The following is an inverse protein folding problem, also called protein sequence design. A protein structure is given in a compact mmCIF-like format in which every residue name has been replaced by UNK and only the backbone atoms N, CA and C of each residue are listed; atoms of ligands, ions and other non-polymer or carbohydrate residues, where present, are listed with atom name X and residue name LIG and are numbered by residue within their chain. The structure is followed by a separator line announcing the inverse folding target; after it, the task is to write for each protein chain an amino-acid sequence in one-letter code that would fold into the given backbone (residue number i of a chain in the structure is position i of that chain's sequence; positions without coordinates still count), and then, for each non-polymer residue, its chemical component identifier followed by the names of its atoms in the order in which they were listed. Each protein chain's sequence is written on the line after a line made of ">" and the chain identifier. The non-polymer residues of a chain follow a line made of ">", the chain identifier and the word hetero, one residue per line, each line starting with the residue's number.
data_IF_625938365574
#
_entry.id   IF_625938365574
#
_cell.length_a   1.000
_cell.length_b   1.000
_cell.length_c   1.000
_cell.angle_alpha   90.00
_cell.angle_beta   90.00
_cell.angle_gamma   90.00
#
_symmetry.space_group_name_H-M   'P 1'
#
loop_
_entity.id
_entity.type
_entity.pdbx_description
1 polymer ?
#
# COMPACT_ATOMS: atom_id res chain seq x y z
N UNK A 1 50.06 25.31 21.99
CA UNK A 1 50.26 24.03 20.96
C UNK A 1 49.15 23.53 19.92
N UNK A 2 49.86 23.76 18.75
CA UNK A 2 48.60 24.08 17.35
C UNK A 2 47.68 22.44 17.80
N UNK A 3 46.71 22.96 17.75
CA UNK A 3 45.22 21.95 16.91
C UNK A 3 45.77 21.26 15.96
N UNK A 4 45.93 20.16 15.80
CA UNK A 4 46.49 19.42 14.71
C UNK A 4 44.94 18.89 13.89
N UNK A 5 44.70 19.31 12.41
CA UNK A 5 43.61 18.91 11.91
C UNK A 5 43.51 17.06 11.58
N UNK A 6 42.39 16.86 11.89
CA UNK A 6 42.14 15.31 11.88
C UNK A 6 41.66 15.61 10.41
N UNK A 7 42.06 14.63 9.92
CA UNK A 7 41.93 13.90 8.05
C UNK A 7 40.59 13.44 8.08
N UNK A 8 39.25 13.64 8.47
CA UNK A 8 37.90 13.67 8.13
C UNK A 8 37.82 14.77 7.16
N UNK A 9 38.57 14.48 5.82
CA UNK A 9 38.49 14.57 4.80
C UNK A 9 37.17 14.62 3.85
N UNK A 10 35.82 14.56 3.87
CA UNK A 10 35.19 14.35 3.95
C UNK A 10 34.17 15.43 3.95
N UNK A 11 33.65 16.37 3.10
CA UNK A 11 33.15 17.62 3.60
C UNK A 11 31.96 17.40 3.76
N UNK A 12 31.39 18.32 4.68
CA UNK A 12 29.42 18.94 4.91
C UNK A 12 28.60 18.21 3.82
N UNK A 13 28.94 17.31 3.16
CA UNK A 13 28.20 16.87 1.71
C UNK A 13 28.74 15.38 1.37
N UNK A 14 29.21 15.12 2.55
CA UNK A 14 29.72 13.33 2.36
C UNK A 14 27.91 12.76 2.46
N UNK A 15 27.42 12.31 1.81
CA UNK A 15 26.02 11.45 2.45
C UNK A 15 26.40 10.14 2.97
N UNK A 16 25.79 9.51 3.87
CA UNK A 16 26.12 8.90 4.32
C UNK A 16 26.18 7.00 3.99
N UNK A 17 26.85 6.65 4.32
CA UNK A 17 27.39 5.42 3.48
C UNK A 17 26.37 4.20 3.09
N UNK A 18 25.36 3.96 4.27
CA UNK A 18 24.02 3.15 4.81
C UNK A 18 22.58 4.37 4.63
N UNK A 19 21.70 3.63 4.31
CA UNK A 19 20.26 4.07 4.41
C UNK A 19 20.26 5.51 3.77
N UNK A 20 20.89 6.24 2.33
CA UNK A 20 20.93 7.11 2.09
C UNK A 20 19.49 7.11 1.00
N UNK A 21 19.21 5.86 0.39
CA UNK A 21 18.48 5.26 -0.71
C UNK A 21 17.56 4.23 -0.63
N UNK A 22 16.24 4.57 -0.03
CA UNK A 22 15.21 3.41 0.16
C UNK A 22 14.33 3.42 -0.99
N UNK A 23 14.60 2.82 -2.10
CA UNK A 23 13.61 2.60 -3.02
C UNK A 23 14.67 2.76 -4.67
N UNK A 24 13.18 2.50 -5.80
CA UNK A 24 14.07 2.92 -6.92
C UNK A 24 14.21 4.55 -6.83
N UNK A 25 15.55 4.47 -8.31
CA UNK A 25 16.30 6.02 -8.39
C UNK A 25 15.34 7.34 -8.21
N UNK A 26 14.05 7.32 -8.66
CA UNK A 26 12.87 7.97 -9.08
C UNK A 26 11.34 7.71 -8.28
N UNK A 27 11.83 7.18 -6.74
CA UNK A 27 10.93 6.89 -5.95
C UNK A 27 11.15 7.38 -4.63
N UNK A 28 9.72 8.48 -3.87
CA UNK A 28 9.92 9.21 -2.71
C UNK A 28 10.55 8.60 -1.87
N UNK A 29 11.59 8.47 -1.02
CA UNK A 29 11.86 8.06 0.12
C UNK A 29 11.17 7.57 0.95
N UNK A 30 10.12 8.52 1.31
CA UNK A 30 8.42 7.72 2.17
C UNK A 30 7.05 7.44 1.42
N UNK A 31 8.11 7.06 0.15
CA UNK A 31 6.08 6.10 -0.79
C UNK A 31 6.43 4.55 0.26
N UNK A 32 5.20 4.73 0.37
CA UNK A 32 4.37 3.34 0.91
C UNK A 32 3.91 2.67 -0.22
N UNK A 33 4.70 0.77 0.24
CA UNK A 33 4.53 -0.09 -1.65
C UNK A 33 3.14 -0.02 -1.23
N UNK A 34 2.34 0.71 -2.77
CA UNK A 34 1.17 0.26 -3.38
C UNK A 34 0.24 1.16 -2.36
N UNK A 35 0.70 2.03 -1.74
CA UNK A 35 0.23 3.25 -1.49
C UNK A 35 -0.62 2.71 -0.13
N UNK A 36 -0.15 1.91 0.66
CA UNK A 36 -0.81 1.24 1.87
C UNK A 36 -1.50 0.03 1.93
N UNK A 37 -1.70 -0.38 0.53
CA UNK A 37 -2.99 -1.25 -0.13
C UNK A 37 -1.94 -2.77 -0.03
N UNK A 38 -2.98 -3.42 0.25
CA UNK A 38 -2.82 -5.24 0.03
C UNK A 38 -2.83 -5.98 1.35
N UNK A 39 -2.54 -7.04 1.43
CA UNK A 39 -2.39 -8.05 2.25
C UNK A 39 -0.90 -7.73 2.96
N UNK A 40 -1.04 -7.67 3.98
CA UNK A 40 0.04 -7.40 5.19
C UNK A 40 0.59 -5.47 5.03
N UNK A 41 -0.20 -5.00 4.80
CA UNK A 41 -0.34 -3.20 5.34
C UNK A 41 -1.63 -3.31 5.89
N UNK A 42 -1.10 -1.92 6.45
CA UNK A 42 -1.80 -1.59 7.51
C UNK A 42 -3.44 -0.92 6.75
N UNK A 43 -3.25 -0.64 5.55
CA UNK A 43 -4.19 -0.05 4.67
C UNK A 43 -3.52 1.34 4.45
N UNK A 44 -5.10 2.35 4.25
CA UNK A 44 -4.71 3.80 3.80
C UNK A 44 -5.14 4.76 5.15
N UNK A 45 -4.91 5.63 5.69
CA UNK A 45 -5.80 6.66 6.30
C UNK A 45 -7.10 6.49 5.82
N UNK A 46 -8.30 6.47 6.58
CA UNK A 46 -9.82 6.35 6.35
C UNK A 46 -9.98 5.14 5.80
N UNK A 47 -9.44 4.08 5.58
CA UNK A 47 -10.08 2.64 5.94
C UNK A 47 -10.62 2.11 6.82
N UNK A 48 -9.62 2.24 7.82
CA UNK A 48 -10.02 1.91 9.28
C UNK A 48 -11.64 2.44 9.21
N UNK A 49 -11.67 3.28 9.19
CA UNK A 49 -13.54 3.94 8.95
C UNK A 49 -14.54 2.27 8.60
N UNK A 50 -14.03 2.21 7.21
CA UNK A 50 -14.77 0.90 6.94
C UNK A 50 -14.36 -0.26 7.41
N UNK A 51 -13.59 -0.51 7.95
CA UNK A 51 -12.96 -1.46 8.70
C UNK A 51 -14.40 -1.56 10.02
N UNK A 52 -14.17 -0.53 10.73
CA UNK A 52 -14.82 -0.45 12.07
C UNK A 52 -16.72 -0.15 11.79
N UNK A 53 -16.82 0.44 10.31
CA UNK A 53 -18.17 0.21 9.98
C UNK A 53 -18.69 -1.51 9.56
N UNK A 54 -17.69 -2.34 9.11
CA UNK A 54 -18.00 -3.71 8.85
C UNK A 54 -17.90 -4.36 10.28
N UNK A 55 -17.30 -4.22 11.28
CA UNK A 55 -17.11 -4.68 12.46
C UNK A 55 -18.79 -4.35 13.30
N UNK A 56 -19.40 -3.31 13.26
CA UNK A 56 -20.28 -3.15 13.57
C UNK A 56 -20.31 -1.92 14.58
N UNK A 57 -18.81 -1.52 15.26
CA UNK A 57 -18.53 -0.59 15.97
C UNK A 57 -19.41 0.89 15.72
N UNK A 58 -19.38 1.28 14.52
CA UNK A 58 -19.54 2.34 13.68
C UNK A 58 -21.22 2.62 13.03
N UNK A 59 -22.10 2.87 13.00
CA UNK A 59 -23.07 2.87 12.32
C UNK A 59 -22.66 3.99 10.65
N UNK A 60 -22.98 3.12 9.63
CA UNK A 60 -22.58 3.60 8.32
C UNK A 60 -22.75 5.25 8.08
N UNK A 61 -21.78 5.87 8.13
CA UNK A 61 -22.33 8.04 7.60
C UNK A 61 -23.20 7.87 6.67
N UNK A 62 -22.81 6.58 5.38
CA UNK A 62 -23.10 7.47 3.92
C UNK A 62 -23.86 6.14 3.86
N UNK A 63 -24.79 5.73 3.12
CA UNK A 63 -25.37 4.48 2.54
C UNK A 63 -24.38 4.17 1.33
N UNK A 64 -23.28 3.48 1.61
CA UNK A 64 -22.22 3.32 1.47
C UNK A 64 -22.32 2.02 0.74
N UNK A 65 -23.56 1.23 0.40
CA UNK A 65 -23.71 -0.22 -0.68
C UNK A 65 -22.43 -0.32 -0.89
N UNK A 66 -21.38 -0.99 -0.54
CA UNK A 66 -20.05 -1.26 -1.49
C UNK A 66 -20.63 -1.86 -3.03
N UNK A 67 -20.53 -1.12 -3.50
CA UNK A 67 -20.68 -1.47 -5.14
C UNK A 67 -19.48 -2.12 -5.61
N UNK A 68 -19.39 -3.54 -5.38
CA UNK A 68 -19.08 -4.52 -6.15
C UNK A 68 -19.13 -4.80 -7.46
N UNK A 69 -19.07 -3.42 -8.55
CA UNK A 69 -19.81 -3.78 -9.43
C UNK A 69 -19.37 -4.72 -10.48
N UNK A 70 -18.41 -5.71 -9.68
CA UNK A 70 -17.83 -6.71 -10.74
C UNK A 70 -17.78 -8.18 -9.87
N UNK A 71 -19.01 -8.38 -9.09
CA UNK A 71 -19.46 -9.07 -8.47
C UNK A 71 -20.27 -9.84 -8.94
N UNK A 72 -21.40 -9.02 -9.27
CA UNK A 72 -22.13 -10.24 -10.09
C UNK A 72 -22.30 -10.34 -11.48
N UNK A 73 -21.05 -9.58 -11.93
CA UNK A 73 -20.31 -10.18 -13.97
C UNK A 73 -19.40 -11.03 -13.24
N UNK A 74 -18.56 -11.33 -12.17
CA UNK A 74 -18.00 -12.71 -12.01
C UNK A 74 -18.85 -14.08 -11.52
N UNK A 75 -19.82 -13.76 -11.02
CA UNK A 75 -20.95 -14.63 -10.68
C UNK A 75 -21.43 -15.08 -12.33
N UNK A 76 -21.89 -14.09 -13.28
CA UNK A 76 -22.20 -14.77 -14.68
C UNK A 76 -20.80 -15.87 -15.27
N UNK A 77 -19.58 -14.90 -15.08
CA UNK A 77 -18.64 -16.00 -16.22
C UNK A 77 -18.48 -17.32 -15.39
N UNK A 78 -18.46 -17.24 -13.96
CA UNK A 78 -18.29 -18.50 -13.44
C UNK A 78 -19.23 -19.66 -13.88
N UNK A 79 -20.72 -19.06 -13.82
CA UNK A 79 -21.96 -19.91 -14.35
C UNK A 79 -21.88 -20.15 -15.32
N UNK A 80 -21.66 -19.43 -16.63
CA UNK A 80 -20.87 -19.69 -17.80
C UNK A 80 -20.09 -20.81 -18.48
N UNK A 81 -18.92 -20.88 -17.63
CA UNK A 81 -18.10 -21.76 -17.52
C UNK A 81 -18.21 -23.19 -16.52
N UNK A 82 -18.95 -22.82 -16.11
CA UNK A 82 -19.66 -24.24 -14.99
C UNK A 82 -20.74 -25.18 -16.08
N UNK A 83 -21.24 -24.07 -17.01
CA UNK A 83 -22.43 -24.97 -17.71
C UNK A 83 -21.58 -25.68 -18.93
N UNK A 84 -20.64 -24.90 -19.72
CA UNK A 84 -19.83 -25.63 -20.30
C UNK A 84 -18.98 -26.68 -19.81
N UNK A 85 -18.47 -26.99 -18.83
CA UNK A 85 -17.73 -27.97 -18.53
C UNK A 85 -18.53 -29.19 -18.54
N UNK A 86 -19.90 -28.84 -18.43
CA UNK A 86 -20.74 -30.06 -18.08
C UNK A 86 -21.13 -30.57 -18.93
N UNK A 87 -20.97 -29.73 -20.48
CA UNK A 87 -21.88 -30.23 -22.07
C UNK A 87 -20.74 -30.92 -23.04
N UNK A 88 -19.42 -31.08 -22.41
CA UNK A 88 -18.11 -31.87 -22.78
C UNK A 88 -18.11 -33.15 -22.42
#
# INVERSE_FOLDING_TARGET
>A
MARTQKWNDKGSNSEPRYFTHNGFPDQAPNHIKKGGFGKGNWGKNGDELEDLITDGEIPPVFKKERRSSNHSQNEEKFHEVQLNSVNE
#
